data_IF_475866688904
#
_entry.id   IF_475866688904
#
_cell.length_a   1.000
_cell.length_b   1.000
_cell.length_c   1.000
_cell.angle_alpha   90.00
_cell.angle_beta   90.00
_cell.angle_gamma   90.00
#
_symmetry.space_group_name_H-M   'P 1'
#
loop_
_entity.id
_entity.type
_entity.pdbx_description
1 polymer ?
#
# COMPACT_ATOMS: atom_id res chain seq x y z
N UNK A 1 37.39 59.82 -2.53
CA UNK A 1 37.45 61.35 -1.85
C UNK A 1 36.07 62.09 -1.13
N UNK A 2 35.79 62.48 -0.66
CA UNK A 2 34.47 63.20 0.02
C UNK A 2 34.53 64.12 -0.68
N UNK A 3 33.11 64.80 -0.88
CA UNK A 3 32.69 65.78 -0.32
C UNK A 3 31.28 65.48 -0.21
N UNK A 4 30.60 65.92 1.13
CA UNK A 4 29.89 67.47 1.34
C UNK A 4 28.75 67.56 0.40
N UNK A 5 27.72 68.43 0.89
CA UNK A 5 27.30 69.04 1.74
C UNK A 5 25.71 69.08 2.07
N UNK A 6 24.85 68.91 3.35
CA UNK A 6 24.34 69.98 3.93
C UNK A 6 23.07 70.59 3.58
N UNK A 7 22.10 70.97 4.57
CA UNK A 7 20.60 71.42 4.81
C UNK A 7 19.48 71.20 3.65
N UNK A 8 18.25 71.41 4.01
CA UNK A 8 17.36 71.97 5.23
C UNK A 8 15.91 71.83 4.49
N UNK A 9 15.05 71.38 5.78
CA UNK A 9 13.90 72.19 5.96
C UNK A 9 13.08 71.16 7.16
N UNK A 10 12.68 71.78 8.09
CA UNK A 10 12.12 71.42 9.24
C UNK A 10 10.64 71.91 8.78
N UNK A 11 9.03 71.03 9.40
CA UNK A 11 8.00 71.62 10.01
C UNK A 11 6.80 71.33 8.99
N UNK A 12 6.10 70.21 8.97
CA UNK A 12 4.72 70.16 8.58
C UNK A 12 4.05 69.01 9.68
N UNK A 13 3.57 69.46 10.89
CA UNK A 13 2.91 68.52 11.38
C UNK A 13 1.64 68.14 11.40
N UNK A 14 1.38 66.53 11.29
CA UNK A 14 0.10 65.91 11.06
C UNK A 14 -0.16 64.36 12.53
N UNK A 15 -0.60 65.02 13.36
CA UNK A 15 -0.46 64.02 14.15
C UNK A 15 -1.71 62.83 13.42
N UNK A 16 -1.09 61.61 14.45
CA UNK A 16 -2.02 60.14 14.02
C UNK A 16 -1.61 59.24 14.84
N UNK A 17 -1.86 58.74 15.44
CA UNK A 17 -2.06 57.35 16.25
C UNK A 17 -1.51 56.32 15.45
N UNK A 18 -0.29 55.66 16.28
CA UNK A 18 -0.89 54.22 17.26
C UNK A 18 0.63 53.62 17.62
N UNK A 19 0.28 53.18 18.97
CA UNK A 19 1.57 52.44 19.65
C UNK A 19 2.36 51.33 19.14
N UNK A 20 3.78 51.71 19.84
CA UNK A 20 4.57 50.93 19.87
C UNK A 20 4.05 49.37 19.89
N UNK A 21 4.46 48.09 19.66
CA UNK A 21 5.16 47.33 20.49
C UNK A 21 6.38 46.34 19.55
N UNK A 22 7.52 45.79 20.96
CA UNK A 22 8.25 45.12 20.17
C UNK A 22 8.77 44.15 19.43
N UNK A 23 9.40 44.24 18.29
CA UNK A 23 10.28 42.90 17.96
C UNK A 23 10.87 42.33 18.29
N UNK A 24 10.47 41.00 19.35
CA UNK A 24 11.31 40.30 20.12
C UNK A 24 11.87 39.24 18.76
N UNK A 25 13.32 39.39 18.54
CA UNK A 25 13.50 38.11 17.87
C UNK A 25 13.81 36.93 19.46
N UNK A 26 12.92 35.85 18.91
CA UNK A 26 13.52 34.52 19.96
C UNK A 26 14.38 33.83 18.22
N UNK A 27 15.63 33.43 19.01
CA UNK A 27 16.55 32.75 18.24
C UNK A 27 16.42 31.43 18.79
N UNK A 28 15.51 30.49 17.52
CA UNK A 28 15.84 28.91 17.72
C UNK A 28 16.76 28.14 18.19
N UNK A 29 16.54 27.35 19.31
CA UNK A 29 17.76 26.28 19.49
C UNK A 29 18.12 25.80 18.20
N UNK A 30 19.76 25.17 18.09
CA UNK A 30 20.00 24.37 17.45
C UNK A 30 19.89 22.99 17.61
N UNK A 31 19.48 21.96 17.32
CA UNK A 31 18.81 20.82 17.07
C UNK A 31 20.02 20.07 16.38
N UNK A 32 20.55 19.22 17.18
CA UNK A 32 21.96 18.55 17.22
C UNK A 32 21.41 17.36 17.01
N UNK A 33 21.46 16.42 15.77
CA UNK A 33 21.25 15.15 15.36
C UNK A 33 22.42 14.22 16.24
N UNK A 34 22.35 13.32 16.82
CA UNK A 34 23.19 12.16 17.40
C UNK A 34 22.71 11.42 16.65
N UNK A 35 23.87 10.58 16.08
CA UNK A 35 24.14 9.68 15.19
C UNK A 35 24.14 8.33 16.00
N UNK A 36 23.44 7.38 16.33
CA UNK A 36 23.35 6.10 17.61
C UNK A 36 23.00 4.91 16.51
N UNK A 37 23.99 4.84 15.29
CA UNK A 37 24.27 3.57 14.95
C UNK A 37 25.47 2.85 15.13
N UNK A 38 25.54 1.98 16.70
CA UNK A 38 26.50 0.69 16.78
C UNK A 38 25.74 0.59 18.20
N UNK A 39 24.99 -0.64 18.24
CA UNK A 39 24.91 -1.58 19.29
C UNK A 39 24.32 -2.70 19.32
N UNK A 40 23.76 -3.48 19.09
CA UNK A 40 22.56 -4.60 19.39
C UNK A 40 23.83 -5.68 19.91
N UNK A 41 24.22 -6.20 21.49
CA UNK A 41 24.69 -7.22 21.34
C UNK A 41 23.78 -8.28 21.37
N UNK A 42 23.85 -9.63 20.85
CA UNK A 42 22.94 -10.69 20.77
C UNK A 42 22.93 -10.76 21.87
N UNK A 43 21.66 -11.41 22.53
CA UNK A 43 20.76 -12.25 23.39
C UNK A 43 20.84 -13.48 22.70
N UNK A 44 20.58 -15.11 23.37
CA UNK A 44 20.16 -16.07 22.59
C UNK A 44 18.77 -16.32 23.03
N UNK A 45 18.15 -16.28 22.12
CA UNK A 45 16.71 -17.00 22.15
C UNK A 45 16.32 -18.63 22.15
N UNK A 46 15.65 -19.39 23.20
CA UNK A 46 15.57 -20.62 23.21
C UNK A 46 14.75 -21.37 22.20
N UNK A 47 14.76 -22.45 21.21
CA UNK A 47 14.49 -22.65 20.47
C UNK A 47 13.44 -23.82 21.02
N UNK A 48 11.75 -23.40 21.18
CA UNK A 48 11.12 -24.81 21.43
C UNK A 48 10.37 -25.29 19.66
N UNK A 49 10.65 -26.71 19.37
CA UNK A 49 10.46 -27.16 18.38
C UNK A 49 9.19 -27.90 18.46
N UNK A 50 7.80 -28.14 18.41
CA UNK A 50 6.89 -28.64 18.18
C UNK A 50 6.47 -29.20 16.85
N UNK A 51 6.68 -30.41 16.39
CA UNK A 51 6.58 -31.22 14.81
C UNK A 51 4.80 -31.07 15.05
N UNK A 52 3.99 -30.89 14.05
CA UNK A 52 2.93 -31.01 13.47
C UNK A 52 2.68 -31.86 12.50
N UNK A 53 1.92 -32.79 12.26
CA UNK A 53 1.42 -34.06 11.14
C UNK A 53 1.44 -33.59 10.12
N UNK A 54 1.82 -34.33 9.53
CA UNK A 54 1.31 -34.00 7.50
C UNK A 54 -0.26 -34.46 6.96
N UNK A 55 -0.70 -33.71 6.56
CA UNK A 55 -1.88 -34.27 6.17
C UNK A 55 -2.09 -34.01 4.35
N UNK A 56 -2.70 -34.75 3.64
CA UNK A 56 -2.26 -35.03 2.23
C UNK A 56 -3.65 -34.48 1.50
N UNK A 57 -3.75 -33.41 1.11
CA UNK A 57 -4.64 -32.51 0.39
C UNK A 57 -5.15 -32.98 -1.07
N UNK A 58 -6.44 -33.47 -1.57
CA UNK A 58 -6.17 -34.18 -3.28
C UNK A 58 -7.80 -33.07 -3.33
N UNK A 59 -7.28 -33.17 -4.81
CA UNK A 59 -8.76 -32.55 -5.57
C UNK A 59 -8.88 -30.72 -5.64
N UNK A 60 -8.83 -30.18 -6.13
CA UNK A 60 -9.42 -29.23 -6.90
C UNK A 60 -8.70 -29.10 -8.44
N UNK A 61 -9.56 -29.18 -9.08
CA UNK A 61 -9.23 -29.08 -10.63
C UNK A 61 -10.00 -27.80 -11.08
N UNK A 62 -9.14 -26.44 -11.23
CA UNK A 62 -9.29 -25.11 -11.49
C UNK A 62 -9.30 -25.20 -13.21
N UNK A 63 -10.29 -24.72 -13.84
CA UNK A 63 -10.34 -24.67 -15.37
C UNK A 63 -10.06 -23.43 -15.49
N UNK A 64 -8.90 -23.33 -17.13
CA UNK A 64 -8.62 -21.85 -16.92
C UNK A 64 -9.50 -21.13 -17.89
N UNK A 65 -9.61 -20.32 -17.69
CA UNK A 65 -10.38 -19.04 -18.60
C UNK A 65 -9.31 -18.72 -19.43
N UNK A 66 -9.35 -19.40 -21.00
CA UNK A 66 -8.73 -18.51 -22.16
C UNK A 66 -9.19 -17.01 -22.74
N UNK A 67 -8.48 -16.08 -22.16
CA UNK A 67 -8.74 -15.14 -22.88
C UNK A 67 -7.91 -15.17 -24.54
N UNK A 68 -8.61 -15.18 -25.66
CA UNK A 68 -8.41 -15.17 -27.09
C UNK A 68 -8.08 -13.73 -27.45
N UNK A 69 -6.58 -13.59 -27.59
CA UNK A 69 -5.95 -12.43 -28.06
C UNK A 69 -5.73 -12.76 -29.68
N UNK A 70 -6.86 -12.03 -30.73
CA UNK A 70 -5.74 -11.73 -32.19
C UNK A 70 -4.74 -11.56 -32.82
N UNK A 71 -3.64 -12.32 -33.25
CA UNK A 71 -2.58 -11.67 -33.60
C UNK A 71 -2.79 -12.59 -35.02
N UNK A 72 -1.74 -11.61 -35.95
CA UNK A 72 -1.48 -11.91 -37.31
C UNK A 72 -0.68 -13.17 -37.42
N UNK A 73 -0.58 -13.50 -38.48
CA UNK A 73 0.26 -14.54 -39.35
C UNK A 73 1.52 -14.49 -39.45
N UNK A 74 2.37 -15.39 -39.20
CA UNK A 74 3.56 -15.74 -39.52
C UNK A 74 3.84 -17.56 -40.04
N UNK A 75 4.79 -17.65 -40.89
CA UNK A 75 4.82 -18.79 -41.95
C UNK A 75 5.98 -20.12 -41.32
N UNK A 76 5.49 -21.24 -41.76
CA UNK A 76 6.02 -22.78 -41.86
C UNK A 76 7.33 -22.60 -41.83
N UNK A 77 7.75 -23.75 -40.36
CA UNK A 77 8.88 -24.66 -40.79
C UNK A 77 8.50 -26.02 -40.02
N UNK A 78 8.56 -26.85 -40.73
CA UNK A 78 8.15 -28.09 -40.56
C UNK A 78 9.36 -28.87 -39.88
N UNK A 79 9.03 -29.73 -38.68
CA UNK A 79 9.42 -31.26 -39.06
C UNK A 79 9.11 -32.14 -37.98
N UNK A 80 8.34 -33.55 -38.50
CA UNK A 80 8.47 -34.42 -37.66
C UNK A 80 9.31 -35.05 -37.01
N UNK A 81 9.14 -35.93 -35.90
CA UNK A 81 8.25 -37.58 -36.39
C UNK A 81 7.82 -37.50 -34.50
N UNK A 82 7.77 -38.95 -35.09
CA UNK A 82 6.51 -39.86 -34.24
C UNK A 82 6.54 -40.82 -33.76
N UNK A 83 5.42 -41.11 -33.02
CA UNK A 83 6.02 -42.28 -31.86
C UNK A 83 5.49 -42.29 -30.58
N UNK A 84 5.21 -43.33 -29.46
CA UNK A 84 3.81 -44.26 -29.72
C UNK A 84 3.40 -44.76 -28.44
N UNK A 85 1.72 -44.53 -28.27
CA UNK A 85 1.25 -45.44 -26.95
C UNK A 85 1.84 -45.53 -25.33
N UNK A 86 1.15 -45.50 -24.75
CA UNK A 86 0.28 -47.37 -24.14
C UNK A 86 -1.08 -46.56 -23.02
N UNK A 87 -2.03 -46.60 -23.27
CA UNK A 87 -3.10 -47.10 -22.38
C UNK A 87 -3.15 -47.64 -20.96
N UNK A 88 -3.69 -47.28 -20.29
CA UNK A 88 -3.98 -47.92 -18.75
C UNK A 88 -5.39 -47.67 -18.00
N UNK A 89 -6.45 -47.97 -18.19
CA UNK A 89 -7.86 -47.45 -17.65
C UNK A 89 -7.50 -48.53 -15.89
N UNK A 90 -7.83 -47.85 -14.98
CA UNK A 90 -7.54 -48.57 -13.59
C UNK A 90 -9.24 -47.96 -12.95
N UNK A 91 -9.87 -49.19 -12.28
CA UNK A 91 -11.07 -48.38 -11.84
C UNK A 91 -11.43 -47.95 -10.63
N UNK A 92 -12.27 -47.40 -10.43
CA UNK A 92 -13.02 -47.13 -8.69
C UNK A 92 -13.66 -48.38 -8.19
N UNK A 93 -13.92 -48.45 -7.25
CA UNK A 93 -14.84 -49.54 -6.17
C UNK A 93 -15.76 -48.59 -5.62
N UNK A 94 -17.35 -48.21 -5.38
CA UNK A 94 -17.73 -47.46 -4.83
C UNK A 94 -17.94 -48.35 -3.44
N UNK A 95 -18.32 -47.52 -2.38
CA UNK A 95 -18.66 -47.85 -1.29
C UNK A 95 -19.28 -47.05 -0.87
N UNK A 96 -20.93 -47.73 -0.60
CA UNK A 96 -22.16 -47.36 0.21
C UNK A 96 -22.09 -47.66 1.95
N UNK A 97 -22.44 -46.67 2.54
CA UNK A 97 -23.29 -46.91 3.97
C UNK A 97 -24.07 -45.82 4.70
N UNK A 98 -25.00 -45.91 4.90
CA UNK A 98 -25.96 -44.98 5.77
C UNK A 98 -25.71 -44.98 7.35
N UNK A 99 -26.14 -44.20 7.63
CA UNK A 99 -26.14 -43.83 9.45
C UNK A 99 -27.07 -42.93 9.44
N UNK A 100 -28.36 -43.07 10.36
CA UNK A 100 -29.56 -42.03 10.47
C UNK A 100 -29.17 -41.58 11.82
N UNK A 101 -29.51 -40.76 12.29
CA UNK A 101 -29.14 -39.72 13.73
C UNK A 101 -30.76 -39.47 13.84
N UNK A 102 -31.26 -39.74 15.44
CA UNK A 102 -31.84 -39.36 16.01
C UNK A 102 -32.59 -38.12 16.04
N UNK A 103 -33.71 -37.70 16.08
CA UNK A 103 -34.48 -36.29 15.85
C UNK A 103 -34.95 -35.68 17.44
N UNK A 104 -34.24 -34.37 17.40
CA UNK A 104 -34.71 -33.41 18.70
C UNK A 104 -35.51 -32.69 19.02
N UNK A 105 -36.14 -32.77 20.46
CA UNK A 105 -37.50 -32.48 20.21
C UNK A 105 -38.12 -30.71 19.82
N UNK A 106 -38.81 -30.56 18.98
CA UNK A 106 -39.60 -29.25 19.25
C UNK A 106 -39.29 -28.49 20.42
N UNK A 107 -39.22 -27.10 20.30
CA UNK A 107 -39.38 -26.08 20.79
C UNK A 107 -40.27 -25.22 20.71
N UNK A 108 -41.46 -24.85 21.78
CA UNK A 108 -42.42 -24.30 21.54
C UNK A 108 -42.38 -22.87 20.88
N UNK A 109 -43.12 -22.28 20.06
CA UNK A 109 -43.62 -21.15 18.74
C UNK A 109 -43.48 -19.88 19.73
N UNK A 110 -42.26 -18.87 19.31
CA UNK A 110 -42.76 -17.91 20.30
C UNK A 110 -43.23 -16.35 19.55
N UNK A 111 -44.43 -15.83 19.94
CA UNK A 111 -45.53 -15.18 19.20
C UNK A 111 -44.93 -13.82 18.44
N UNK A 112 -45.09 -13.83 17.34
CA UNK A 112 -44.74 -13.07 16.25
C UNK A 112 -44.88 -11.52 16.64
N UNK A 113 -44.03 -10.72 16.79
CA UNK A 113 -44.30 -9.49 16.78
C UNK A 113 -44.08 -8.44 15.64
N UNK A 114 -45.79 -7.94 15.23
CA UNK A 114 -45.71 -7.48 14.10
C UNK A 114 -44.48 -6.27 13.70
N UNK A 115 -44.14 -7.23 12.60
CA UNK A 115 -43.22 -6.29 11.73
C UNK A 115 -43.19 -5.06 10.96
N UNK A 116 -43.10 -3.94 11.57
CA UNK A 116 -42.86 -2.67 11.19
C UNK A 116 -42.50 -2.65 9.72
N UNK A 117 -43.32 -2.93 8.70
CA UNK A 117 -42.61 -2.73 6.98
C UNK A 117 -41.89 -1.31 7.72
N UNK A 118 -40.69 -0.99 7.87
CA UNK A 118 -39.84 0.15 7.15
C UNK A 118 -39.73 0.11 5.56
N UNK A 119 -40.27 1.12 5.29
CA UNK A 119 -40.16 1.27 3.76
C UNK A 119 -38.95 1.97 3.49
N UNK A 120 -38.05 0.97 3.13
CA UNK A 120 -36.75 1.25 2.32
C UNK A 120 -36.51 2.54 1.63
N UNK A 121 -36.43 3.51 1.97
CA UNK A 121 -35.74 4.52 0.74
C UNK A 121 -34.26 3.96 0.76
N UNK A 122 -34.08 3.37 -0.82
CA UNK A 122 -33.18 2.78 -1.05
C UNK A 122 -31.76 4.20 -1.06
N UNK A 123 -31.17 3.91 -0.03
CA UNK A 123 -30.04 5.26 0.21
C UNK A 123 -29.24 5.39 -1.38
N UNK A 124 -29.05 5.88 -2.24
CA UNK A 124 -28.04 5.57 -3.17
C UNK A 124 -26.67 5.49 -2.52
N UNK A 125 -26.06 4.76 -3.09
CA UNK A 125 -24.37 4.39 -3.32
C UNK A 125 -23.49 5.58 -3.99
N UNK A 126 -22.97 6.56 -3.52
CA UNK A 126 -22.22 7.53 -4.34
C UNK A 126 -20.46 6.91 -5.13
N UNK A 127 -20.52 5.66 -4.12
CA UNK A 127 -19.44 5.13 -4.91
C UNK A 127 -19.86 3.64 -4.90
N UNK A 128 -20.22 2.97 -5.73
CA UNK A 128 -20.47 1.70 -5.90
C UNK A 128 -19.42 1.01 -6.97
N UNK A 129 -18.63 0.14 -6.60
CA UNK A 129 -17.50 -0.67 -7.53
C UNK A 129 -18.39 -1.38 -8.89
N UNK A 130 -17.64 -1.01 -9.84
CA UNK A 130 -18.09 -1.28 -11.22
C UNK A 130 -17.12 -2.58 -11.21
N UNK A 131 -15.70 -2.10 -11.77
CA UNK A 131 -14.58 -3.10 -11.92
C UNK A 131 -13.10 -2.49 -11.56
N UNK A 132 -12.33 -3.23 -12.00
CA UNK A 132 -10.84 -3.27 -11.60
C UNK A 132 -10.17 -3.70 -13.08
N UNK A 133 -9.52 -3.04 -13.48
CA UNK A 133 -8.41 -2.82 -14.59
C UNK A 133 -6.87 -2.81 -13.88
N UNK A 134 -6.32 -3.72 -14.27
CA UNK A 134 -4.90 -3.57 -14.27
C UNK A 134 -4.06 -2.30 -15.34
N UNK A 135 -2.97 -2.04 -14.76
CA UNK A 135 -2.09 -0.97 -15.99
C UNK A 135 -1.59 -1.97 -17.11
N UNK A 136 -1.15 -1.52 -17.93
CA UNK A 136 0.16 -2.38 -18.95
C UNK A 136 1.43 -2.42 -18.29
N UNK A 137 1.51 -1.82 -16.89
CA UNK A 137 2.70 -2.08 -16.14
C UNK A 137 2.49 -3.07 -15.06
N UNK A 138 1.17 -2.79 -14.70
CA UNK A 138 0.87 -4.09 -13.73
C UNK A 138 0.67 -5.46 -14.27
N UNK A 139 0.31 -5.07 -15.19
CA UNK A 139 0.27 -6.27 -16.31
C UNK A 139 1.53 -7.42 -16.36
N UNK A 140 2.58 -6.55 -16.90
CA UNK A 140 3.73 -6.75 -17.13
C UNK A 140 4.26 -7.58 -16.20
N UNK A 141 4.12 -7.28 -14.75
CA UNK A 141 4.56 -7.65 -13.53
C UNK A 141 3.86 -8.96 -13.04
N UNK A 142 2.26 -8.97 -13.03
CA UNK A 142 1.51 -9.88 -12.64
C UNK A 142 1.69 -11.20 -14.39
N UNK A 143 2.61 -10.76 -14.85
CA UNK A 143 2.94 -12.17 -16.24
C UNK A 143 4.05 -12.57 -15.69
N UNK A 144 5.01 -11.89 -14.84
CA UNK A 144 6.46 -12.45 -15.41
C UNK A 144 7.12 -12.66 -13.96
N UNK A 145 6.75 -11.82 -12.42
CA UNK A 145 7.18 -11.80 -11.18
C UNK A 145 7.59 -13.58 -10.93
N UNK A 146 6.81 -14.19 -11.21
CA UNK A 146 7.09 -15.60 -10.97
C UNK A 146 8.29 -15.95 -11.51
N UNK A 147 9.03 -15.55 -12.36
CA UNK A 147 10.38 -15.60 -13.31
C UNK A 147 10.96 -15.27 -12.64
N UNK A 148 10.80 -13.83 -12.61
CA UNK A 148 12.41 -13.07 -12.08
C UNK A 148 12.30 -13.21 -10.53
N UNK A 149 11.54 -13.82 -9.81
CA UNK A 149 11.74 -13.93 -8.12
C UNK A 149 12.77 -15.63 -8.65
N UNK A 150 11.93 -16.49 -9.23
CA UNK A 150 13.17 -18.00 -9.32
C UNK A 150 14.52 -17.34 -9.35
N UNK A 151 14.45 -16.34 -11.06
CA UNK A 151 15.70 -16.45 -11.28
C UNK A 151 16.70 -15.35 -10.47
N UNK A 152 16.21 -14.69 -9.61
CA UNK A 152 16.62 -13.59 -9.09
C UNK A 152 16.85 -11.97 -9.22
N UNK A 153 15.96 -11.91 -11.05
CA UNK A 153 15.91 -11.05 -11.72
C UNK A 153 15.69 -9.90 -11.62
N UNK A 154 14.47 -9.77 -9.94
CA UNK A 154 13.55 -8.71 -10.00
C UNK A 154 14.08 -7.07 -9.92
N UNK A 155 15.20 -6.73 -9.59
CA UNK A 155 15.50 -5.63 -9.57
C UNK A 155 16.24 -5.50 -11.40
N UNK A 156 16.47 -6.16 -12.04
CA UNK A 156 17.03 -6.30 -13.76
C UNK A 156 15.98 -5.65 -14.03
N UNK A 157 15.05 -6.52 -13.83
CA UNK A 157 13.11 -6.30 -14.25
C UNK A 157 12.66 -5.04 -14.46
N UNK A 158 13.23 -4.33 -13.03
CA UNK A 158 12.66 -3.25 -12.73
C UNK A 158 13.82 -1.80 -13.52
N UNK A 159 14.41 -2.38 -13.43
CA UNK A 159 15.84 -0.95 -14.39
C UNK A 159 15.43 -1.53 -15.54
N UNK A 160 15.17 -2.15 -16.40
CA UNK A 160 14.56 -2.17 -17.64
C UNK A 160 13.58 -1.32 -18.11
N UNK A 161 12.89 -0.73 -17.00
CA UNK A 161 11.46 -0.21 -17.12
C UNK A 161 11.84 1.32 -16.46
N UNK A 162 12.95 1.56 -15.88
CA UNK A 162 12.87 2.49 -15.81
C UNK A 162 12.48 4.05 -16.46
N UNK A 163 12.00 4.03 -17.42
CA UNK A 163 11.18 5.40 -17.90
C UNK A 163 9.98 5.57 -17.28
N UNK A 164 9.38 3.80 -16.92
CA UNK A 164 7.95 4.23 -16.57
C UNK A 164 8.29 4.40 -15.20
N UNK A 165 9.12 3.80 -14.46
CA UNK A 165 9.43 4.22 -13.00
C UNK A 165 9.54 5.22 -12.82
N UNK A 166 10.23 6.27 -13.56
CA UNK A 166 10.61 7.30 -13.54
C UNK A 166 8.96 8.77 -13.80
N UNK A 167 8.33 7.97 -15.02
CA UNK A 167 7.16 8.44 -14.53
C UNK A 167 6.34 8.49 -13.42
N UNK A 168 6.42 7.44 -12.82
CA UNK A 168 5.30 6.68 -11.42
C UNK A 168 5.78 7.90 -10.51
N UNK A 169 7.33 7.94 -10.38
CA UNK A 169 7.58 8.92 -9.64
C UNK A 169 7.26 10.01 -9.40
N UNK A 170 7.11 10.69 -10.64
CA UNK A 170 6.84 11.99 -11.25
C UNK A 170 5.55 12.11 -10.99
N UNK A 171 4.76 11.34 -10.95
CA UNK A 171 3.25 11.54 -11.33
C UNK A 171 2.77 10.97 -9.61
N UNK A 172 3.51 10.58 -8.67
CA UNK A 172 3.20 10.45 -7.15
C UNK A 172 3.99 11.49 -5.92
N UNK A 173 4.41 12.78 -6.91
CA UNK A 173 5.14 13.78 -6.21
C UNK A 173 3.52 14.51 -5.57
N UNK A 174 4.28 15.20 -4.12
CA UNK A 174 3.53 15.89 -3.60
C UNK A 174 3.36 17.86 -3.77
N UNK A 175 4.51 18.03 -4.28
CA UNK A 175 5.06 18.93 -4.14
C UNK A 175 6.07 19.38 -5.20
N UNK A 176 5.81 20.83 -6.21
CA UNK A 176 7.04 21.28 -7.22
C UNK A 176 7.07 22.54 -7.00
N UNK A 177 8.29 22.82 -6.59
CA UNK A 177 9.08 24.01 -6.13
C UNK A 177 9.03 25.08 -7.11
N UNK A 178 8.90 24.60 -8.36
CA UNK A 178 8.93 25.29 -9.64
C UNK A 178 7.80 24.86 -10.21
N UNK A 179 6.85 24.85 -10.15
CA UNK A 179 5.75 23.78 -10.45
C UNK A 179 6.11 22.72 -11.54
N UNK A 180 4.86 22.18 -12.16
CA UNK A 180 5.18 21.24 -13.22
C UNK A 180 5.92 21.50 -14.25
N UNK A 181 6.61 22.51 -15.18
CA UNK A 181 7.80 22.82 -15.58
C UNK A 181 9.34 22.39 -14.75
N UNK A 182 9.28 22.23 -13.41
CA UNK A 182 10.35 21.83 -12.74
C UNK A 182 11.01 20.36 -12.73
N UNK A 183 12.05 20.66 -12.37
CA UNK A 183 13.02 19.40 -12.21
C UNK A 183 13.15 18.41 -11.30
N UNK A 184 13.09 19.01 -10.31
CA UNK A 184 12.60 18.49 -9.06
C UNK A 184 11.07 18.96 -8.65
N UNK A 185 10.74 17.13 -7.84
CA UNK A 185 9.59 17.54 -7.17
C UNK A 185 9.75 16.79 -5.52
N UNK A 186 8.94 16.63 -5.03
CA UNK A 186 8.67 16.43 -3.46
C UNK A 186 7.83 15.84 -3.38
N UNK A 187 8.15 14.49 -2.69
CA UNK A 187 7.26 13.08 -1.80
C UNK A 187 7.38 13.74 -0.29
N UNK A 188 6.25 13.98 0.04
CA UNK A 188 6.31 13.61 1.62
C UNK A 188 5.31 12.49 2.12
N UNK A 189 6.06 11.38 2.62
CA UNK A 189 5.19 10.63 3.62
C UNK A 189 4.81 10.85 4.93
N UNK A 190 5.03 12.26 5.28
CA UNK A 190 4.57 12.24 6.51
C UNK A 190 5.82 12.30 7.63
N UNK A 191 6.64 11.36 7.78
CA UNK A 191 8.15 11.23 7.96
C UNK A 191 8.94 11.44 7.93
N UNK A 192 9.45 11.33 5.85
CA UNK A 192 10.58 11.46 5.50
C UNK A 192 9.96 12.46 4.24
N UNK A 193 10.98 13.31 4.03
CA UNK A 193 10.65 13.71 2.06
C UNK A 193 11.65 13.67 1.68
N UNK A 194 11.22 12.95 0.32
CA UNK A 194 12.09 12.75 -0.70
C UNK A 194 11.96 13.49 -2.21
N UNK A 195 13.13 14.12 -2.49
CA UNK A 195 13.00 14.84 -3.73
C UNK A 195 13.38 13.64 -5.06
N UNK A 196 12.66 13.98 -5.92
CA UNK A 196 12.57 12.84 -7.14
C UNK A 196 13.25 14.27 -8.08
N UNK A 197 14.25 14.05 -8.98
CA UNK A 197 14.61 14.72 -10.15
C UNK A 197 14.13 13.71 -11.57
N UNK A 198 13.31 14.72 -12.36
CA UNK A 198 12.56 13.45 -13.15
C UNK A 198 13.60 13.50 -14.93
N UNK A 199 14.82 13.94 -14.89
CA UNK A 199 15.64 13.51 -16.01
C UNK A 199 16.52 12.86 -15.65
N UNK A 200 16.72 12.23 -14.29
CA UNK A 200 18.01 11.28 -14.41
C UNK A 200 17.76 10.36 -13.00
N UNK A 201 16.65 10.49 -12.53
CA UNK A 201 15.81 9.47 -11.09
C UNK A 201 16.58 9.73 -10.28
N UNK A 202 17.66 11.01 -10.32
CA UNK A 202 18.42 11.41 -8.58
C UNK A 202 17.21 11.90 -7.85
N UNK A 203 17.71 10.86 -6.38
CA UNK A 203 16.48 11.06 -5.37
C UNK A 203 17.39 11.77 -4.23
N UNK A 204 16.93 12.50 -3.69
CA UNK A 204 17.33 13.46 -2.41
C UNK A 204 16.63 13.41 -0.91
N UNK A 205 17.12 12.72 0.18
CA UNK A 205 16.18 13.03 1.62
C UNK A 205 16.24 14.47 1.76
N UNK A 206 17.08 15.44 1.32
CA UNK A 206 17.12 17.02 1.46
C UNK A 206 16.63 17.40 0.16
N UNK A 207 16.06 19.33 0.82
CA UNK A 207 15.90 20.30 -0.50
C UNK A 207 17.48 20.33 -1.28
N UNK A 208 16.84 19.96 -2.52
CA UNK A 208 17.96 20.40 -3.58
C UNK A 208 18.28 22.17 -3.42
N UNK A 209 19.48 22.42 -4.13
CA UNK A 209 20.26 23.25 -3.54
C UNK A 209 19.20 24.72 -4.34
N UNK A 210 18.57 25.91 -3.64
CA UNK A 210 17.92 26.60 -3.72
C UNK A 210 16.56 26.16 -4.23
N UNK A 211 15.98 24.88 -3.20
CA UNK A 211 15.17 24.59 -2.98
C UNK A 211 14.64 24.85 -1.49
N UNK A 212 13.17 24.42 -1.27
CA UNK A 212 12.47 24.46 0.40
C UNK A 212 11.08 23.61 0.15
N UNK A 213 10.97 22.97 1.34
CA UNK A 213 9.82 22.00 1.36
C UNK A 213 8.95 23.56 1.14
N UNK A 214 7.61 22.86 0.40
CA UNK A 214 6.52 23.23 0.31
C UNK A 214 4.99 22.84 1.24
N UNK A 215 3.77 23.59 0.77
CA UNK A 215 3.04 22.19 1.48
C UNK A 215 2.91 21.39 0.83
N UNK A 216 2.31 19.92 1.08
CA UNK A 216 1.82 18.60 0.05
C UNK A 216 0.75 19.18 -0.53
N UNK A 217 0.68 18.43 -1.31
CA UNK A 217 -0.95 18.59 -2.44
C UNK A 217 -1.28 17.31 -2.40
N UNK A 218 -2.80 16.99 -1.96
CA UNK A 218 -3.00 15.67 -3.00
C UNK A 218 -2.22 14.84 -4.50
N UNK A 219 -1.82 13.70 -4.30
CA UNK A 219 -1.86 13.32 -5.65
C UNK A 219 -3.15 13.04 -6.56
N UNK A 220 -2.59 13.30 -7.84
CA UNK A 220 -3.71 13.32 -8.88
C UNK A 220 -3.18 12.68 -9.90
N UNK A 221 -2.95 11.16 -9.99
CA UNK A 221 -1.86 10.49 -10.70
C UNK A 221 -3.42 10.24 -12.18
N UNK A 222 -2.83 10.15 -13.48
CA UNK A 222 -3.72 10.33 -14.38
C UNK A 222 -3.44 9.46 -15.58
N UNK A 223 -2.27 8.64 -15.71
CA UNK A 223 -1.81 7.70 -16.99
C UNK A 223 -2.28 6.52 -16.60
N UNK A 224 -3.02 5.82 -17.25
CA UNK A 224 -3.66 4.43 -17.42
C UNK A 224 -2.74 3.40 -17.78
N UNK A 225 -1.50 4.32 -18.54
CA UNK A 225 -0.64 3.26 -18.70
C UNK A 225 0.41 2.44 -17.45
N UNK A 226 0.30 3.48 -16.46
CA UNK A 226 1.43 3.01 -15.23
C UNK A 226 0.57 2.57 -14.21
N UNK A 227 -1.11 3.62 -13.83
CA UNK A 227 -1.73 3.27 -12.80
C UNK A 227 -3.05 2.33 -13.18
N UNK A 228 -3.11 1.30 -11.86
CA UNK A 228 -4.17 0.41 -12.66
C UNK A 228 -5.48 1.23 -11.93
N UNK A 229 -6.52 0.86 -12.01
CA UNK A 229 -7.76 1.65 -11.62
C UNK A 229 -9.06 0.87 -11.65
N UNK A 230 -10.22 1.71 -10.81
CA UNK A 230 -10.78 1.35 -10.12
C UNK A 230 -12.09 1.70 -11.27
N UNK A 231 -12.73 1.20 -11.28
CA UNK A 231 -14.34 2.25 -12.13
C UNK A 231 -15.70 2.30 -11.09
N UNK A 232 -16.08 3.09 -10.42
CA UNK A 232 -16.95 3.50 -9.50
C UNK A 232 -18.01 3.84 -9.92
N UNK A 233 -19.22 3.39 -10.05
CA UNK A 233 -20.51 4.28 -10.05
C UNK A 233 -20.93 5.35 -9.04
N UNK A 234 -21.37 6.56 -9.37
CA UNK A 234 -22.45 7.19 -8.65
C UNK A 234 -24.00 6.74 -8.47
N UNK A 235 -24.38 5.81 -7.78
CA UNK A 235 -26.02 5.57 -8.03
C UNK A 235 -26.86 6.80 -7.77
N UNK A 236 -26.74 7.85 -7.43
CA UNK A 236 -27.14 9.05 -7.08
C UNK A 236 -27.62 9.78 -8.36
N UNK A 237 -26.58 10.32 -9.10
CA UNK A 237 -26.55 10.41 -10.65
C UNK A 237 -26.68 9.80 -12.11
N UNK A 238 -26.39 8.26 -12.00
CA UNK A 238 -25.73 7.74 -12.84
C UNK A 238 -24.36 7.68 -13.47
N UNK A 239 -23.57 8.42 -12.60
CA UNK A 239 -22.04 8.92 -13.90
C UNK A 239 -20.97 7.48 -12.62
N UNK A 240 -20.46 7.48 -13.40
CA UNK A 240 -19.08 6.52 -13.90
C UNK A 240 -18.00 7.42 -13.13
N UNK A 241 -16.95 7.08 -12.46
CA UNK A 241 -15.95 7.94 -12.35
C UNK A 241 -14.48 6.51 -11.76
N UNK A 242 -13.49 7.17 -12.14
CA UNK A 242 -11.66 6.06 -12.34
C UNK A 242 -11.43 6.74 -10.87
N UNK A 243 -10.96 5.66 -10.17
CA UNK A 243 -9.91 6.04 -9.08
C UNK A 243 -9.11 5.20 -9.36
N UNK A 244 -7.45 5.88 -9.69
CA UNK A 244 -6.35 5.17 -9.96
C UNK A 244 -5.34 4.79 -8.50
N UNK A 245 -4.78 3.61 -8.53
CA UNK A 245 -4.01 3.03 -7.74
C UNK A 245 -2.51 2.76 -8.41
N UNK A 246 -1.65 2.22 -7.16
CA UNK A 246 -0.46 2.52 -7.46
C UNK A 246 -0.56 0.88 -8.28
N UNK A 247 0.37 0.72 -8.94
CA UNK A 247 0.12 -0.79 -9.20
C UNK A 247 1.09 -1.80 -8.71
N UNK A 248 0.93 -3.39 -8.83
CA UNK A 248 1.40 -4.39 -8.29
C UNK A 248 2.73 -4.25 -8.82
N UNK A 249 3.58 -3.90 -8.41
CA UNK A 249 4.95 -4.02 -8.91
C UNK A 249 6.04 -3.98 -7.68
N UNK A 250 7.37 -4.63 -8.40
CA UNK A 250 8.74 -5.07 -7.36
C UNK A 250 8.00 -6.62 -6.72
N UNK A 251 8.38 -5.73 -5.24
CA UNK A 251 8.53 -6.85 -4.21
C UNK A 251 7.69 -6.20 -3.09
N UNK A 252 6.24 -5.95 -3.60
CA UNK A 252 5.29 -5.71 -2.61
C UNK A 252 5.77 -4.47 -1.64
N UNK A 253 6.52 -3.69 -2.08
CA UNK A 253 7.34 -2.68 -1.06
C UNK A 253 7.42 -1.13 -2.16
N UNK A 254 7.77 -0.35 -2.16
CA UNK A 254 8.66 0.66 -2.65
C UNK A 254 9.45 0.18 -4.11
N UNK A 255 8.89 0.47 -5.19
CA UNK A 255 9.81 -0.63 -6.47
C UNK A 255 11.02 -0.65 -6.17
N UNK A 256 11.94 0.66 -6.03
CA UNK A 256 13.47 0.13 -5.94
C UNK A 256 14.16 -0.25 -4.36
N UNK A 257 13.04 -0.59 -3.34
CA UNK A 257 13.57 -1.22 -2.03
C UNK A 257 14.47 -2.05 -1.99
N UNK A 258 15.65 -2.53 -1.88
CA UNK A 258 16.65 -3.81 -1.12
C UNK A 258 17.36 -3.75 -3.10
N UNK A 259 17.07 -3.05 -4.01
CA UNK A 259 17.59 -3.06 -5.33
C UNK A 259 18.95 -2.17 -5.28
N UNK A 260 19.29 -1.39 -4.73
CA UNK A 260 20.65 -0.57 -4.83
C UNK A 260 20.33 0.42 -6.02
N UNK A 261 21.09 1.17 -5.89
CA UNK A 261 21.43 2.10 -6.51
C UNK A 261 22.01 1.87 -8.12
N UNK A 262 20.96 1.78 -8.97
CA UNK A 262 21.40 1.84 -10.54
C UNK A 262 21.10 3.46 -11.30
N UNK A 263 20.28 4.61 -9.94
CA UNK A 263 20.21 5.51 -10.62
C UNK A 263 21.39 6.78 -10.83
N UNK A 264 22.24 6.10 -10.12
CA UNK A 264 23.98 6.53 -10.82
C UNK A 264 25.06 5.74 -10.75
N UNK A 265 25.78 5.58 -11.77
CA UNK A 265 26.95 5.50 -12.26
C UNK A 265 28.12 5.60 -11.14
N UNK A 266 28.92 5.11 -10.50
CA UNK A 266 29.16 5.16 -8.77
C UNK A 266 30.09 6.09 -8.90
N UNK A 267 30.93 6.60 -10.24
CA UNK A 267 31.84 7.91 -10.20
C UNK A 267 31.25 9.44 -9.50
N UNK A 268 30.12 9.47 -9.85
CA UNK A 268 29.25 10.64 -9.71
C UNK A 268 28.27 10.84 -8.30
N UNK A 269 28.10 10.27 -8.00
CA UNK A 269 27.27 9.99 -6.87
C UNK A 269 28.13 9.92 -5.48
N UNK A 270 27.52 11.58 -4.71
CA UNK A 270 28.09 11.50 -3.34
C UNK A 270 27.76 11.04 -2.30
N UNK A 271 28.18 10.91 -1.13
CA UNK A 271 27.63 10.17 -0.22
C UNK A 271 25.75 11.10 0.01
N UNK A 272 25.06 9.97 0.28
CA UNK A 272 23.88 10.46 -0.01
C UNK A 272 22.83 11.23 -1.52
N UNK A 273 23.64 11.13 -2.77
CA UNK A 273 23.44 11.21 -3.77
C UNK A 273 23.12 9.90 -4.43
N UNK A 274 22.14 9.32 -5.11
CA UNK A 274 21.92 7.68 -5.22
C UNK A 274 21.31 6.94 -3.99
N UNK A 275 20.22 6.24 -4.94
CA UNK A 275 18.78 6.05 -4.24
C UNK A 275 19.68 4.86 -3.78
N UNK A 276 21.01 4.30 -2.58
CA UNK A 276 21.46 3.24 -2.20
C UNK A 276 21.51 3.15 -0.46
N UNK A 277 20.63 2.93 -0.45
CA UNK A 277 20.40 2.52 1.24
C UNK A 277 18.74 2.05 1.28
N UNK A 278 18.05 0.74 1.07
CA UNK A 278 16.34 0.70 1.87
C UNK A 278 15.49 2.11 1.24
N UNK A 279 14.41 2.12 0.14
CA UNK A 279 13.68 3.13 -0.22
C UNK A 279 12.54 2.60 1.04
N UNK A 280 12.11 2.83 2.20
CA UNK A 280 11.47 2.75 3.43
C UNK A 280 10.21 4.15 2.77
N UNK A 281 10.39 4.54 2.12
CA UNK A 281 9.33 5.72 1.91
C UNK A 281 8.00 4.86 1.31
N UNK A 282 6.95 5.66 2.03
CA UNK A 282 5.79 5.34 1.42
C UNK A 282 5.32 6.03 0.77
N UNK A 283 5.58 6.77 -0.19
CA UNK A 283 5.44 7.89 -1.26
C UNK A 283 4.55 7.02 -2.27
N UNK A 284 5.18 5.86 -1.99
CA UNK A 284 4.28 5.22 -3.74
C UNK A 284 3.18 4.24 -3.33
N UNK A 285 2.03 4.50 -1.92
CA UNK A 285 1.11 4.14 -1.97
C UNK A 285 0.03 5.37 -2.23
N UNK A 286 -0.84 4.98 -3.40
CA UNK A 286 -1.75 6.11 -3.63
C UNK A 286 -3.16 6.26 -2.88
N UNK A 287 -3.43 7.37 -1.82
CA UNK A 287 -4.74 7.03 -1.80
C UNK A 287 -5.56 7.46 -2.61
N UNK A 288 -6.54 7.61 -2.50
CA UNK A 288 -8.26 7.63 -3.62
C UNK A 288 -8.10 9.11 -3.33
N UNK A 289 -8.45 9.73 -4.90
CA UNK A 289 -8.79 10.89 -4.94
C UNK A 289 -10.13 11.51 -4.08
N UNK A 290 -9.63 12.69 -3.67
CA UNK A 290 -10.83 13.56 -2.76
C UNK A 290 -12.22 12.99 -3.13
N UNK A 291 -12.90 12.43 -1.95
CA UNK A 291 -14.54 12.04 -1.92
C UNK A 291 -15.45 13.25 -1.69
N UNK A 292 -16.20 12.98 -2.27
CA UNK A 292 -17.53 13.73 -1.39
C UNK A 292 -17.38 13.28 0.57
N UNK A 293 -17.38 14.55 0.89
CA UNK A 293 -17.29 14.62 2.16
C UNK A 293 -18.40 12.98 3.37
N UNK A 294 -19.16 13.21 2.41
CA UNK A 294 -20.01 11.69 3.28
C UNK A 294 -19.52 10.22 2.82
N UNK A 295 -18.76 10.18 2.66
CA UNK A 295 -18.11 9.23 2.34
C UNK A 295 -17.55 8.40 3.30
N UNK A 296 -18.33 7.64 4.32
CA UNK A 296 -17.42 6.68 5.55
C UNK A 296 -16.10 6.06 4.45
N UNK A 297 -15.53 5.63 5.55
CA UNK A 297 -13.93 4.71 4.84
C UNK A 297 -13.76 4.32 6.19
N UNK A 298 -13.73 3.01 5.43
CA UNK A 298 -13.43 1.99 6.83
C UNK A 298 -11.86 1.73 6.23
N UNK A 299 -10.89 1.76 7.05
CA UNK A 299 -9.29 1.38 7.19
C UNK A 299 -9.11 -0.12 7.53
N UNK A 300 -8.46 -1.17 7.27
CA UNK A 300 -7.63 -2.10 7.90
C UNK A 300 -6.13 -2.27 7.55
N UNK A 301 -5.72 -2.45 9.26
CA UNK A 301 -3.82 -2.16 8.83
C UNK A 301 -3.63 -3.86 9.82
N UNK A 302 -2.73 -4.58 8.68
CA UNK A 302 -2.64 -6.11 9.19
C UNK A 302 -1.12 -5.89 9.57
N UNK A 303 -0.40 -5.35 10.61
CA UNK A 303 0.80 -4.99 10.96
C UNK A 303 0.62 -4.10 11.81
N UNK A 304 -0.20 -3.69 12.48
CA UNK A 304 0.15 -2.05 13.30
C UNK A 304 0.74 -2.27 14.64
N UNK A 305 1.91 -1.71 14.63
CA UNK A 305 2.57 -2.13 16.05
C UNK A 305 2.26 -1.07 17.30
N UNK A 306 2.64 0.05 17.00
CA UNK A 306 1.69 1.00 17.94
C UNK A 306 1.55 2.32 17.29
N UNK A 307 0.34 3.42 17.17
CA UNK A 307 -0.32 4.39 16.66
C UNK A 307 1.11 5.26 15.91
N UNK A 308 2.53 5.80 16.30
CA UNK A 308 3.16 6.24 16.04
C UNK A 308 4.71 5.42 15.74
N UNK A 309 4.82 4.29 16.13
CA UNK A 309 6.10 3.54 15.88
C UNK A 309 5.67 1.79 15.28
N UNK A 310 6.62 1.35 14.86
CA UNK A 310 7.20 -0.14 14.39
C UNK A 310 8.29 -0.34 14.32
N UNK A 311 8.49 -1.61 14.23
CA UNK A 311 9.58 -2.12 13.31
C UNK A 311 9.77 -1.58 11.57
N UNK A 312 8.51 -1.97 10.95
CA UNK A 312 8.44 -1.30 9.54
C UNK A 312 7.68 0.58 9.53
N UNK A 313 7.87 0.69 10.89
CA UNK A 313 8.13 2.35 11.08
C UNK A 313 5.90 2.17 11.30
N UNK A 314 5.52 4.02 11.21
CA UNK A 314 4.51 4.07 11.84
C UNK A 314 3.44 4.13 10.69
N UNK A 315 2.75 2.83 10.07
CA UNK A 315 1.74 2.57 9.74
C UNK A 315 0.23 3.79 9.88
N UNK A 316 -0.10 3.40 10.68
CA UNK A 316 -1.42 4.06 11.57
C UNK A 316 -1.39 5.73 11.10
N UNK A 317 -0.35 6.30 11.77
CA UNK A 317 -0.61 7.94 11.82
C UNK A 317 0.26 8.20 10.72
N UNK A 318 0.86 7.59 9.72
CA UNK A 318 0.73 7.99 8.38
C UNK A 318 0.28 7.80 7.80
N UNK A 319 -0.99 6.53 7.55
CA UNK A 319 -2.34 6.75 6.46
C UNK A 319 -3.06 7.66 6.83
N UNK A 320 -3.72 8.04 8.12
CA UNK A 320 -4.48 8.85 8.78
C UNK A 320 -4.20 10.13 7.99
N UNK A 321 -2.62 10.67 8.52
CA UNK A 321 -1.82 11.39 7.91
C UNK A 321 -2.07 12.39 6.09
N UNK A 322 -1.61 11.22 5.56
CA UNK A 322 -1.58 11.10 4.14
C UNK A 322 -3.25 10.83 3.53
N UNK A 323 -3.95 10.36 3.92
CA UNK A 323 -5.43 10.17 3.52
C UNK A 323 -6.52 11.59 3.78
N UNK A 324 -5.83 12.32 5.31
CA UNK A 324 -6.72 13.34 5.43
C UNK A 324 -6.36 14.30 4.71
N UNK A 325 -4.92 14.90 4.00
CA UNK A 325 -4.61 15.60 2.82
C UNK A 325 -5.40 15.49 2.00
N UNK A 326 -5.80 14.44 1.66
CA UNK A 326 -7.32 14.27 0.49
C UNK A 326 -8.16 13.91 1.09
N UNK A 327 -8.81 14.48 2.44
CA UNK A 327 -9.77 15.23 2.85
C UNK A 327 -10.80 14.02 3.11
N UNK A 328 -10.04 12.86 3.13
CA UNK A 328 -10.54 11.71 3.97
C UNK A 328 -10.46 11.50 5.76
N UNK A 329 -11.09 11.49 6.25
CA UNK A 329 -11.09 10.79 7.41
C UNK A 329 -11.44 9.24 7.64
N UNK A 330 -10.90 8.55 8.46
CA UNK A 330 -11.72 6.95 8.54
C UNK A 330 -12.45 7.21 9.59
N UNK A 331 -13.59 6.63 9.66
CA UNK A 331 -14.52 6.56 10.47
C UNK A 331 -14.57 4.82 11.49
N UNK A 332 -13.70 4.00 11.00
CA UNK A 332 -13.55 3.02 11.48
C UNK A 332 -12.04 2.12 10.92
N UNK A 333 -11.25 2.17 11.90
CA UNK A 333 -9.95 0.98 12.10
C UNK A 333 -10.02 0.03 12.59
N UNK A 334 -9.29 -0.87 11.77
CA UNK A 334 -9.15 -2.34 12.23
C UNK A 334 -7.50 -2.11 11.99
N UNK A 335 -6.86 -2.56 13.48
CA UNK A 335 -5.98 -2.52 13.42
C UNK A 335 -5.10 -4.08 13.92
N UNK A 336 -4.39 -5.10 13.33
CA UNK A 336 -3.87 -5.96 13.91
C UNK A 336 -2.33 -6.19 14.27
N UNK A 337 -1.81 -7.13 14.98
CA UNK A 337 -0.65 -6.92 15.27
C UNK A 337 -0.43 -8.35 16.82
N UNK A 338 0.52 -9.01 16.61
CA UNK A 338 0.66 -10.58 17.52
C UNK A 338 1.25 -9.38 18.76
N UNK A 339 2.40 -8.81 18.36
CA UNK A 339 3.25 -8.54 19.94
C UNK A 339 3.05 -7.58 20.90
N UNK A 340 2.47 -6.52 20.22
CA UNK A 340 1.91 -5.21 21.43
C UNK A 340 0.98 -5.50 22.09
N UNK A 341 1.33 -5.39 23.90
CA UNK A 341 0.29 -5.32 24.47
C UNK A 341 -0.81 -4.28 24.27
N UNK A 342 -2.39 -4.99 24.45
CA UNK A 342 -3.52 -3.89 24.26
C UNK A 342 -3.01 -2.69 24.48
N UNK A 343 -2.81 -2.59 26.02
CA UNK A 343 -2.93 -1.13 26.90
C UNK A 343 -1.96 -0.22 26.37
N UNK A 344 -0.73 -1.04 25.66
CA UNK A 344 0.49 -0.11 24.82
C UNK A 344 -0.09 0.19 23.87
N UNK A 345 -0.45 -0.26 23.15
CA UNK A 345 -1.17 0.36 21.45
C UNK A 345 -2.44 1.34 22.03
N UNK A 346 -3.12 1.25 23.06
CA UNK A 346 -4.33 2.48 22.75
C UNK A 346 -3.46 3.46 23.54
N UNK A 347 -2.74 3.39 24.40
CA UNK A 347 -1.53 4.50 25.01
C UNK A 347 -1.21 5.22 23.88
N UNK A 348 -0.44 4.66 23.00
CA UNK A 348 0.11 5.16 21.38
C UNK A 348 -1.33 6.11 20.75
N UNK A 349 -2.66 5.53 20.58
CA UNK A 349 -3.72 6.36 19.81
C UNK A 349 -3.92 7.43 20.47
N UNK A 350 -3.69 8.49 19.39
CA UNK A 350 -4.35 10.08 19.86
C UNK A 350 -6.13 10.49 20.05
N UNK A 351 -5.99 11.18 21.02
CA UNK A 351 -7.82 10.99 21.30
C UNK A 351 -8.50 10.93 20.46
N UNK A 352 -8.61 11.68 19.09
CA UNK A 352 -9.42 11.97 17.90
C UNK A 352 -9.96 10.52 17.01
N UNK A 353 -9.20 9.40 17.67
CA UNK A 353 -9.06 7.85 16.85
C UNK A 353 -9.49 7.06 17.82
N UNK A 354 -9.32 7.26 19.61
CA UNK A 354 -9.72 6.21 20.39
C UNK A 354 -11.02 5.67 19.92
N UNK A 355 -12.23 6.42 19.93
CA UNK A 355 -13.14 5.88 19.27
C UNK A 355 -13.55 5.32 17.88
N UNK A 356 -12.50 5.18 17.35
CA UNK A 356 -12.92 4.95 15.69
C UNK A 356 -11.68 3.51 15.46
N UNK A 357 -11.25 3.45 16.26
CA UNK A 357 -9.66 2.47 16.50
C UNK A 357 -9.95 0.96 17.29
N UNK A 358 -9.98 -0.27 16.42
CA UNK A 358 -9.87 -1.19 17.40
C UNK A 358 -9.01 -2.33 17.17
N UNK A 359 -8.14 -2.94 18.06
CA UNK A 359 -6.81 -3.43 17.87
C UNK A 359 -7.29 -4.37 18.31
N UNK A 360 -6.57 -5.67 17.68
CA UNK A 360 -6.50 -7.29 17.74
C UNK A 360 -5.19 -7.35 18.22
N UNK A 361 -5.28 -8.36 18.81
CA UNK A 361 -3.52 -8.64 19.41
C UNK A 361 -3.26 -9.49 18.69
N UNK A 362 -3.62 -10.23 17.62
CA UNK A 362 -3.58 -11.49 16.96
C UNK A 362 -2.54 -10.93 15.58
N UNK A 363 -2.36 -12.16 15.13
CA UNK A 363 -1.46 -11.82 13.77
C UNK A 363 -2.35 -12.41 12.37
N UNK A 364 -2.44 -11.52 11.59
CA UNK A 364 -3.55 -11.48 10.09
C UNK A 364 -2.61 -12.67 10.09
N UNK A 365 -2.82 -14.17 9.15
CA UNK A 365 -2.15 -14.92 8.26
C UNK A 365 -3.06 -15.37 7.11
N UNK A 366 -2.36 -15.87 6.23
CA UNK A 366 -2.73 -16.76 5.23
C UNK A 366 -3.39 -18.18 4.88
N UNK A 367 -3.24 -18.73 6.65
CA UNK A 367 -3.38 -20.03 6.15
C UNK A 367 -4.27 -20.51 7.22
N UNK A 368 -4.39 -20.05 8.71
CA UNK A 368 -5.04 -20.52 9.60
C UNK A 368 -5.99 -20.53 10.45
N UNK A 369 -7.29 -20.63 9.66
CA UNK A 369 -8.84 -20.95 9.83
C UNK A 369 -9.33 -20.45 10.79
N UNK A 370 -8.06 -19.65 11.70
CA UNK A 370 -8.29 -18.92 13.24
C UNK A 370 -8.49 -17.51 12.63
N UNK A 371 -9.36 -17.04 13.30
CA UNK A 371 -9.78 -15.44 12.65
C UNK A 371 -8.95 -14.57 12.46
N UNK A 372 -8.95 -13.48 10.83
CA UNK A 372 -7.93 -12.76 10.46
C UNK A 372 -7.23 -13.23 9.52
N UNK A 373 -8.10 -14.23 8.55
CA UNK A 373 -7.68 -14.37 7.48
C UNK A 373 -7.98 -13.58 6.40
N UNK A 374 -7.24 -13.32 5.10
CA UNK A 374 -7.31 -12.48 3.84
C UNK A 374 -8.32 -13.54 3.06
N UNK A 375 -8.06 -14.78 3.24
CA UNK A 375 -9.22 -15.41 2.56
C UNK A 375 -10.68 -15.52 2.91
N UNK A 376 -10.35 -15.22 4.64
CA UNK A 376 -11.57 -15.05 5.49
C UNK A 376 -12.62 -13.78 5.13
N UNK A 377 -11.92 -12.54 4.86
CA UNK A 377 -12.20 -11.31 4.03
C UNK A 377 -12.91 -11.74 2.45
N UNK A 378 -11.56 -12.18 1.90
CA UNK A 378 -12.41 -12.76 0.44
C UNK A 378 -13.66 -13.18 0.90
N UNK A 379 -14.00 -14.39 1.41
CA UNK A 379 -15.16 -15.44 1.71
C UNK A 379 -16.46 -14.47 1.61
N UNK A 380 -16.50 -13.23 2.21
CA UNK A 380 -17.81 -12.92 2.80
C UNK A 380 -17.78 -11.61 2.23
N UNK A 381 -18.94 -11.42 1.33
CA UNK A 381 -19.08 -10.35 0.49
C UNK A 381 -19.80 -9.24 1.68
N UNK A 382 -20.36 -9.11 3.04
CA UNK A 382 -20.03 -8.79 4.24
C UNK A 382 -18.94 -7.56 4.09
N UNK A 383 -17.94 -8.18 4.63
CA UNK A 383 -16.87 -7.94 4.67
C UNK A 383 -16.11 -6.70 3.59
N UNK A 384 -16.53 -7.48 2.07
CA UNK A 384 -15.95 -7.02 1.10
C UNK A 384 -16.53 -5.68 0.96
N UNK A 385 -18.09 -5.65 1.11
CA UNK A 385 -18.72 -4.53 1.02
C UNK A 385 -18.33 -3.62 2.51
N UNK A 386 -17.52 -3.61 3.06
CA UNK A 386 -17.26 -2.95 4.64
C UNK A 386 -16.04 -2.34 4.01
N UNK A 387 -15.09 -3.08 3.41
CA UNK A 387 -13.80 -2.22 3.73
C UNK A 387 -13.15 -1.42 2.43
N UNK A 388 -13.17 -0.61 2.70
CA UNK A 388 -12.47 0.62 1.31
C UNK A 388 -11.25 0.12 1.53
N UNK A 389 -10.15 0.65 1.89
CA UNK A 389 -8.87 0.03 2.20
C UNK A 389 -8.31 -0.65 3.16
N UNK A 390 -7.37 -1.72 2.62
CA UNK A 390 -6.34 -2.89 3.37
C UNK A 390 -5.10 -2.61 2.97
N UNK A 391 -4.29 -2.33 4.21
CA UNK A 391 -2.85 -2.05 4.18
C UNK A 391 -2.23 -3.58 4.90
N UNK A 392 -1.73 -4.49 4.22
CA UNK A 392 -1.15 -5.87 4.35
C UNK A 392 0.12 -5.70 4.05
N UNK A 393 1.22 -6.47 4.96
CA UNK A 393 2.28 -6.72 4.94
C UNK A 393 2.47 -8.39 4.71
N UNK A 394 2.56 -8.87 3.49
CA UNK A 394 2.31 -10.47 3.13
C UNK A 394 4.20 -10.53 3.18
N UNK A 395 4.30 -11.88 4.45
CA UNK A 395 5.57 -11.90 4.78
C UNK A 395 5.73 -13.22 3.61
N UNK A 396 6.38 -13.18 2.49
CA UNK A 396 6.06 -14.11 1.42
C UNK A 396 8.17 -14.46 1.27
N UNK A 397 8.35 -15.89 0.77
CA UNK A 397 9.64 -16.20 0.28
C UNK A 397 9.97 -15.30 -0.86
N UNK A 398 10.77 -14.29 -0.45
CA UNK A 398 11.44 -13.05 -1.18
C UNK A 398 12.77 -12.74 -0.97
N UNK A 399 13.59 -13.28 -1.62
CA UNK A 399 15.06 -13.19 -1.50
C UNK A 399 16.13 -11.65 -1.43
N UNK A 400 14.79 -10.74 -1.67
CA UNK A 400 15.57 -9.43 -1.17
C UNK A 400 14.87 -8.95 0.00
N UNK A 401 13.87 -9.58 0.34
CA UNK A 401 13.57 -8.94 1.80
C UNK A 401 13.89 -10.08 2.88
N UNK A 402 14.21 -11.48 2.75
CA UNK A 402 14.13 -12.29 3.50
C UNK A 402 15.55 -11.98 4.63
N UNK A 403 16.31 -11.39 4.67
CA UNK A 403 17.21 -10.59 5.63
C UNK A 403 16.97 -9.81 6.79
N UNK A 404 15.37 -9.08 5.81
CA UNK A 404 14.73 -8.33 6.75
C UNK A 404 13.46 -8.48 7.73
N UNK A 405 12.86 -9.46 7.18
CA UNK A 405 11.93 -10.08 7.73
C UNK A 405 11.55 -11.32 8.34
N UNK A 406 13.36 -11.59 8.80
CA UNK A 406 13.51 -12.95 10.00
C UNK A 406 12.90 -13.75 9.92
N UNK A 407 12.00 -14.19 11.27
CA UNK A 407 11.52 -15.11 11.48
C UNK A 407 10.02 -15.36 10.79
N UNK A 408 9.65 -14.11 10.42
CA UNK A 408 8.06 -14.14 10.23
C UNK A 408 7.58 -14.61 8.63
N UNK A 409 9.00 -15.21 7.59
CA UNK A 409 8.27 -15.68 6.31
C UNK A 409 7.67 -16.93 6.11
N UNK A 410 6.39 -16.76 5.69
CA UNK A 410 6.30 -17.82 4.72
C UNK A 410 7.02 -18.33 3.51
N UNK A 411 7.84 -19.58 3.42
CA UNK A 411 8.69 -20.03 2.91
C UNK A 411 7.66 -20.84 2.26
N UNK A 412 6.47 -21.29 1.98
CA UNK A 412 5.68 -22.04 1.17
C UNK A 412 4.85 -21.08 0.09
N UNK A 413 4.72 -19.77 0.21
CA UNK A 413 4.19 -18.53 -1.06
C UNK A 413 5.58 -17.85 -1.45
N UNK A 414 4.96 -17.58 -1.99
CA UNK A 414 6.08 -16.50 -3.27
C UNK A 414 5.60 -15.09 -3.15
N UNK A 415 6.09 -14.67 -4.11
CA UNK A 415 5.44 -13.04 -3.93
C UNK A 415 4.71 -12.73 -4.88
N UNK A 416 4.79 -13.76 -6.51
CA UNK A 416 3.59 -14.08 -6.89
C UNK A 416 1.93 -14.38 -6.65
N UNK A 417 2.01 -15.05 -5.55
CA UNK A 417 0.78 -15.96 -4.66
C UNK A 417 0.43 -14.49 -3.93
N UNK A 418 1.48 -13.96 -3.22
CA UNK A 418 1.03 -12.35 -2.73
C UNK A 418 -0.08 -11.44 -3.60
N UNK A 419 0.46 -11.19 -4.85
CA UNK A 419 0.46 -10.50 -6.31
C UNK A 419 -1.04 -10.90 -6.67
N UNK A 420 -1.04 -12.33 -6.59
CA UNK A 420 -2.50 -13.03 -7.07
C UNK A 420 -3.70 -12.83 -5.97
N UNK A 421 -3.23 -12.48 -4.42
CA UNK A 421 -3.74 -12.33 -3.46
C UNK A 421 -4.61 -10.45 -3.35
N UNK A 422 -3.53 -9.91 -3.70
CA UNK A 422 -4.26 -8.43 -3.64
C UNK A 422 -4.95 -8.14 -5.00
N UNK A 423 -4.26 -8.62 -6.08
CA UNK A 423 -5.16 -8.46 -7.57
C UNK A 423 -6.73 -8.77 -6.85
N UNK A 424 -6.59 -10.08 -6.00
CA UNK A 424 -8.21 -10.77 -5.82
C UNK A 424 -9.28 -9.75 -5.10
N UNK A 425 -8.43 -9.40 -4.04
CA UNK A 425 -9.23 -8.23 -3.17
C UNK A 425 -9.32 -6.77 -4.15
N UNK A 426 -8.48 -6.10 -5.15
CA UNK A 426 -8.63 -5.36 -5.82
C UNK A 426 -9.62 -5.73 -6.55
N UNK A 427 -9.66 -6.75 -7.76
CA UNK A 427 -10.91 -6.97 -8.31
C UNK A 427 -12.75 -7.65 -7.50
N UNK A 428 -12.46 -7.25 -6.43
CA UNK A 428 -13.68 -6.90 -5.60
C UNK A 428 -13.67 -5.61 -5.21
N UNK A 429 -13.55 -4.86 -5.28
CA UNK A 429 -13.29 -3.37 -5.38
C UNK A 429 -12.70 -2.83 -4.04
N UNK A 430 -11.95 -3.66 -3.33
CA UNK A 430 -10.98 -3.43 -2.00
C UNK A 430 -9.94 -2.45 -2.68
N UNK A 431 -9.36 -1.39 -2.51
CA UNK A 431 -7.88 -0.90 -2.61
C UNK A 431 -7.01 -1.41 -1.32
N UNK A 432 -6.52 -2.46 -2.09
CA UNK A 432 -5.61 -3.47 -1.54
C UNK A 432 -3.71 -3.13 -1.65
N UNK A 433 -3.13 -2.51 -0.64
CA UNK A 433 -2.10 -1.77 -0.60
C UNK A 433 -0.98 -2.87 0.05
N UNK A 434 0.07 -3.11 -0.52
CA UNK A 434 1.30 -3.76 -0.20
C UNK A 434 2.02 -2.52 1.05
N UNK A 435 2.56 -3.32 2.22
CA UNK A 435 2.89 -2.58 3.17
C UNK A 435 4.36 -2.74 3.42
N UNK A 436 5.33 -2.20 4.28
CA UNK A 436 6.31 -1.96 4.93
C UNK A 436 7.00 -2.55 6.18
#
# INVERSE_FOLDING_TARGET
>A
MKPKEALALAFGIVSGLTMYNAVSFYAAPAITFHDDSNAIASAPMMMMSKAAPVLHASDLAYEPMVMSIGGASQPASSTTPSTSSTSSTSSTPSTSSTSSTPSTPSTPSTPSTPSTQATSSSTCNPRKFVSYTSSPWETLWLENIGTWQETKHICEALFDQLETLNKFQWQTCNYYPDGDGGDWCMKDDSLHQLWWNKHDGRTLTFPPDGKSPGTPLPMTPTDGNIFSKFVFKNECDGTNFDEYIEPLVSHLRHPTSGCGTQFCIAEDCKPNQGGGKYFYDRSWVIPPPSLPAETQKYYFDAGASTWDGGQGGNSLGYFTTVWKRHGIDFKYIEAWEGSTPVPKFYESVPAQFKDVVKYHQELIDSDNGQGGNIDFILSSQEHLDLIDEIVWEHHVNNYIMKAHWQGGIDETRTIKDSYEMFLKMRMKGIRAHSWI
#
